data_IF_318191449770
#
_entry.id   IF_318191449770
#
_cell.length_a   1.000
_cell.length_b   1.000
_cell.length_c   1.000
_cell.angle_alpha   90.00
_cell.angle_beta   90.00
_cell.angle_gamma   90.00
#
_symmetry.space_group_name_H-M   'P 1'
#
loop_
_entity.id
_entity.type
_entity.pdbx_description
1 polymer ?
#
# COMPACT_ATOMS: atom_id res chain seq x y z
N UNK A 1 -4.05 29.99 4.54
CA UNK A 1 -3.79 28.88 5.45
C UNK A 1 -4.37 27.45 5.24
N UNK A 2 -4.22 26.66 4.55
CA UNK A 2 -5.81 25.51 4.42
C UNK A 2 -4.67 24.68 5.02
N UNK A 3 -3.82 24.14 4.67
CA UNK A 3 -2.52 23.21 4.51
C UNK A 3 -2.79 22.70 6.63
N UNK A 4 -2.26 23.56 6.86
CA UNK A 4 -1.76 23.45 8.30
C UNK A 4 -3.34 23.26 9.43
N UNK A 5 -4.42 24.10 8.97
CA UNK A 5 -5.55 23.78 9.45
C UNK A 5 -6.31 22.65 9.14
N UNK A 6 -5.93 21.84 7.95
CA UNK A 6 -6.58 20.57 7.98
C UNK A 6 -5.69 19.29 8.67
N UNK A 7 -4.30 20.11 9.02
CA UNK A 7 -3.79 18.90 8.98
C UNK A 7 -3.92 18.74 10.74
N UNK A 8 -4.07 19.77 11.23
CA UNK A 8 -4.19 20.11 13.11
C UNK A 8 -5.70 19.59 13.35
N UNK A 9 -6.79 19.85 12.08
CA UNK A 9 -8.11 19.00 12.75
C UNK A 9 -8.07 17.71 12.70
N UNK A 10 -7.25 17.16 12.72
CA UNK A 10 -6.95 15.52 12.32
C UNK A 10 -8.21 14.87 11.33
N UNK A 11 -8.66 15.96 10.08
CA UNK A 11 -9.54 15.34 9.16
C UNK A 11 -8.98 14.26 8.44
N UNK A 12 -9.08 13.09 8.25
CA UNK A 12 -8.41 12.48 7.27
C UNK A 12 -8.99 12.65 5.60
N UNK A 13 -8.11 12.88 4.71
CA UNK A 13 -8.75 13.23 3.46
C UNK A 13 -9.47 12.16 3.18
N UNK A 14 -10.59 12.62 2.06
CA UNK A 14 -11.10 11.72 1.24
C UNK A 14 -10.00 10.64 0.76
N UNK A 15 -10.31 9.82 0.86
CA UNK A 15 -9.71 7.99 -0.06
C UNK A 15 -10.63 8.15 -1.27
N UNK A 16 -9.47 8.30 -2.88
CA UNK A 16 -10.26 8.17 -4.02
C UNK A 16 -10.54 7.04 -4.05
N UNK A 17 -11.88 6.61 -4.37
CA UNK A 17 -12.63 5.31 -4.94
C UNK A 17 -11.72 4.46 -6.05
N UNK A 18 -10.53 5.53 -6.82
CA UNK A 18 -10.26 4.62 -7.78
C UNK A 18 -9.11 3.61 -7.59
N UNK A 19 -8.74 3.36 -5.87
CA UNK A 19 -8.00 2.35 -5.11
C UNK A 19 -8.81 1.69 -5.09
N UNK A 20 -7.85 0.21 -4.94
CA UNK A 20 -8.47 -1.22 -4.60
C UNK A 20 -8.74 -1.14 -3.38
N UNK A 21 -9.68 -2.05 -2.51
CA UNK A 21 -9.99 -2.04 -1.21
C UNK A 21 -8.95 -2.16 -0.29
N UNK A 22 -7.84 -3.02 -0.50
CA UNK A 22 -6.96 -3.51 0.17
C UNK A 22 -5.77 -2.18 -0.02
N UNK A 23 -5.67 -0.95 -1.27
CA UNK A 23 -5.14 -0.20 -1.20
C UNK A 23 -5.62 1.10 -0.20
N UNK A 24 -6.82 1.19 -0.32
CA UNK A 24 -7.67 1.93 0.88
C UNK A 24 -7.79 1.50 2.50
N UNK A 25 -7.70 0.15 2.52
CA UNK A 25 -7.38 -0.26 3.85
C UNK A 25 -6.28 0.16 4.31
N UNK A 26 -5.12 -0.02 3.76
CA UNK A 26 -4.08 0.22 4.10
C UNK A 26 -3.75 1.59 4.33
N UNK A 27 -4.09 2.81 3.62
CA UNK A 27 -4.02 4.14 3.80
C UNK A 27 -4.98 4.62 4.81
N UNK A 28 -6.07 3.88 5.55
CA UNK A 28 -6.71 4.13 6.55
C UNK A 28 -6.02 3.77 7.56
N UNK A 29 -5.07 2.27 7.60
CA UNK A 29 -4.38 2.28 9.01
C UNK A 29 -3.21 3.03 8.76
N UNK A 30 -2.63 3.57 7.96
CA UNK A 30 -1.58 4.78 8.20
C UNK A 30 -1.75 6.11 8.56
N UNK A 31 -3.08 6.53 8.41
CA UNK A 31 -3.84 7.55 8.50
C UNK A 31 -4.31 7.94 9.86
N UNK A 32 -4.50 7.15 10.69
CA UNK A 32 -4.98 7.35 12.37
C UNK A 32 -4.74 8.39 12.73
N UNK A 33 -5.69 9.28 13.10
CA UNK A 33 -5.97 10.69 13.56
C UNK A 33 -5.07 10.41 15.11
N UNK A 34 -5.81 9.46 15.77
CA UNK A 34 -5.37 8.79 16.84
C UNK A 34 -3.50 8.63 16.91
N UNK A 35 -2.52 8.68 17.72
CA UNK A 35 -1.37 7.84 17.12
C UNK A 35 -1.67 7.25 18.77
N UNK A 36 -2.31 6.60 18.95
CA UNK A 36 -2.20 5.21 20.09
C UNK A 36 -2.58 4.40 19.55
N UNK A 37 -3.70 4.25 17.95
CA UNK A 37 -4.43 3.61 17.44
C UNK A 37 -3.52 3.19 16.10
N UNK A 38 -2.57 4.15 16.37
CA UNK A 38 -1.40 4.22 14.78
C UNK A 38 -0.82 2.80 14.90
N UNK A 39 -1.30 1.75 13.67
CA UNK A 39 -0.16 0.59 14.09
C UNK A 39 0.76 0.49 13.83
N UNK A 40 1.99 -0.25 14.17
CA UNK A 40 3.93 -0.02 14.22
C UNK A 40 3.91 -0.53 12.95
N UNK A 41 4.87 -0.06 12.06
CA UNK A 41 5.34 -0.06 10.70
C UNK A 41 5.96 -1.66 10.97
N UNK A 42 6.30 -2.51 11.43
CA UNK A 42 5.96 -3.88 11.18
C UNK A 42 5.08 -4.44 11.08
N UNK A 43 3.63 -3.71 11.68
CA UNK A 43 2.29 -4.39 11.58
C UNK A 43 1.39 -4.22 9.69
N UNK A 44 2.14 -2.68 9.14
CA UNK A 44 1.78 -2.26 8.61
C UNK A 44 2.10 -2.87 7.28
N UNK A 45 3.40 -3.33 7.59
CA UNK A 45 4.34 -4.21 6.26
C UNK A 45 3.34 -5.30 6.10
N UNK A 46 2.74 -6.44 7.10
CA UNK A 46 2.15 -7.26 7.16
C UNK A 46 0.46 -7.09 5.94
N UNK A 47 0.70 -6.17 5.90
CA UNK A 47 -1.01 -5.91 5.63
C UNK A 47 -0.74 -6.48 3.65
N UNK A 48 -1.59 -6.59 3.11
CA UNK A 48 -1.74 -7.47 1.62
C UNK A 48 -1.40 -6.46 0.43
N UNK A 49 -1.63 -5.15 0.77
CA UNK A 49 -1.26 -4.31 -0.05
C UNK A 49 -0.46 -4.47 -0.25
N UNK A 50 0.95 -4.31 0.74
CA UNK A 50 2.77 -4.29 0.52
C UNK A 50 3.27 -5.50 0.29
N UNK A 51 2.73 -6.73 0.92
CA UNK A 51 3.35 -7.86 0.50
C UNK A 51 2.98 -8.89 -0.57
N UNK A 52 2.09 -8.26 -1.73
CA UNK A 52 2.05 -8.40 -2.73
C UNK A 52 3.52 -8.20 -3.55
N UNK A 53 3.83 -9.28 -3.74
CA UNK A 53 4.93 -8.69 -4.78
C UNK A 53 4.83 -8.36 -6.33
N UNK A 54 4.89 -7.27 -6.52
CA UNK A 54 4.31 -6.06 -7.47
C UNK A 54 4.95 -6.57 -8.77
N UNK A 55 6.03 -7.86 -8.46
CA UNK A 55 6.34 -8.71 -9.91
C UNK A 55 6.08 -9.93 -9.71
N UNK A 56 4.87 -10.25 -9.74
CA UNK A 56 5.12 -12.15 -10.57
C UNK A 56 5.06 -12.07 -11.65
N UNK A 57 4.99 -10.45 -12.94
CA UNK A 57 5.55 -10.87 -14.31
C UNK A 57 6.90 -10.05 -14.14
N UNK A 58 8.15 -10.92 -13.63
CA UNK A 58 9.39 -10.25 -14.04
C UNK A 58 9.97 -11.95 -14.06
N UNK A 59 9.22 -12.77 -14.03
CA UNK A 59 10.24 -14.07 -14.27
C UNK A 59 11.00 -14.20 -15.13
N UNK A 60 12.70 -13.63 -15.22
CA UNK A 60 13.39 -13.92 -16.46
C UNK A 60 12.50 -15.12 -17.32
N UNK A 61 12.56 -14.76 -18.72
CA UNK A 61 12.30 -15.70 -19.95
C UNK A 61 13.60 -16.34 -19.90
N UNK A 62 14.14 -17.46 -19.19
CA UNK A 62 15.05 -17.99 -19.06
C UNK A 62 14.98 -19.02 -20.32
N UNK A 63 15.14 -18.75 -20.77
CA UNK A 63 15.03 -19.29 -22.48
C UNK A 63 16.33 -20.58 -22.75
N UNK A 64 15.21 -22.03 -22.23
CA UNK A 64 16.50 -22.99 -23.00
C UNK A 64 16.20 -23.94 -23.93
N UNK A 65 16.43 -22.93 -25.27
CA UNK A 65 17.29 -23.46 -26.57
C UNK A 65 17.61 -24.78 -26.58
N UNK A 66 17.09 -25.80 -26.98
CA UNK A 66 18.12 -26.80 -27.98
C UNK A 66 16.96 -27.95 -28.69
N UNK A 67 17.06 -27.54 -30.02
CA UNK A 67 17.28 -28.57 -30.60
C UNK A 67 16.62 -29.59 -30.76
N UNK A 68 15.73 -30.05 -32.37
CA UNK A 68 15.71 -31.57 -32.74
C UNK A 68 16.68 -32.19 -32.73
N UNK A 69 16.87 -33.66 -32.04
CA UNK A 69 17.35 -34.62 -32.46
C UNK A 69 16.95 -36.20 -32.18
#
# INVERSE_FOLDING_TARGET
MAALFRIGSGIAVPVPYSLSKEANDFIFQCFHVNPRDRPTASQLLENPFVRRPLFSDCAPSGQSSSRMR
#
